data_IF_209065864024
#
_entry.id   IF_209065864024
#
_cell.length_a   1.000
_cell.length_b   1.000
_cell.length_c   1.000
_cell.angle_alpha   90.00
_cell.angle_beta   90.00
_cell.angle_gamma   90.00
#
_symmetry.space_group_name_H-M   'P 1'
#
loop_
_entity.id
_entity.type
_entity.pdbx_description
1 polymer ?
#
# COMPACT_ATOMS: atom_id res chain seq x y z
N UNK A 1 -14.01 4.07 -4.75
CA UNK A 1 -14.70 5.43 -4.26
C UNK A 1 -13.76 6.92 -4.78
N UNK A 2 -12.91 6.94 -5.52
CA UNK A 2 -12.32 7.62 -6.62
C UNK A 2 -12.25 9.32 -5.26
N UNK A 3 -11.79 9.09 -4.29
CA UNK A 3 -11.82 10.21 -2.97
C UNK A 3 -10.46 9.87 -2.81
N UNK A 4 -9.63 10.94 -2.13
CA UNK A 4 -8.47 11.22 -1.76
C UNK A 4 -7.91 10.05 -1.10
N UNK A 5 -6.96 9.44 -1.20
CA UNK A 5 -5.92 8.86 -0.83
C UNK A 5 -4.68 9.39 0.37
N UNK A 6 -5.31 9.52 1.17
CA UNK A 6 -3.86 10.31 2.64
C UNK A 6 -3.40 9.48 3.27
N UNK A 7 -2.22 10.07 3.98
CA UNK A 7 -1.16 9.28 4.76
C UNK A 7 -2.29 8.88 5.79
N UNK A 8 -1.86 7.49 6.64
CA UNK A 8 -2.18 6.90 7.50
C UNK A 8 -1.08 6.61 8.73
N UNK A 9 -1.57 7.65 9.99
CA UNK A 9 -0.33 6.77 11.02
C UNK A 9 -0.68 5.47 11.28
N UNK A 10 0.49 4.88 11.60
CA UNK A 10 0.61 3.45 11.98
C UNK A 10 0.23 2.63 12.61
N UNK A 11 0.03 3.66 13.96
CA UNK A 11 -0.65 3.66 15.02
C UNK A 11 -2.05 2.92 15.46
N UNK A 12 -2.68 4.43 14.57
CA UNK A 12 -4.09 4.30 14.37
C UNK A 12 -4.73 2.94 13.52
N UNK A 13 -3.68 2.38 12.88
CA UNK A 13 -3.98 0.90 12.01
C UNK A 13 -3.67 -0.29 12.88
N UNK A 14 -3.46 -0.53 13.75
CA UNK A 14 -3.29 -1.35 15.05
C UNK A 14 -4.46 -1.97 15.30
N UNK A 15 -4.42 -3.36 14.89
CA UNK A 15 -5.51 -4.51 14.94
C UNK A 15 -6.66 -4.12 13.73
N UNK A 16 -6.47 -2.94 13.00
CA UNK A 16 -6.97 -2.74 11.49
C UNK A 16 -6.76 -3.63 10.43
N UNK A 17 -5.19 -3.98 10.22
CA UNK A 17 -4.45 -4.65 9.45
C UNK A 17 -4.10 -5.42 10.03
N UNK A 18 -3.54 -7.00 9.57
CA UNK A 18 -2.58 -8.03 9.87
C UNK A 18 -1.91 -7.73 10.19
N UNK A 19 -1.46 -8.16 11.50
CA UNK A 19 -0.11 -8.27 12.57
C UNK A 19 1.40 -8.15 11.66
N UNK A 20 1.34 -8.83 10.70
CA UNK A 20 2.21 -9.24 9.91
C UNK A 20 1.97 -7.65 8.78
N UNK A 21 1.65 -7.52 8.13
CA UNK A 21 1.44 -6.00 7.47
C UNK A 21 2.15 -4.94 8.61
N UNK A 22 0.69 -4.70 9.32
CA UNK A 22 1.48 -4.22 10.36
C UNK A 22 3.29 -3.83 10.91
N UNK A 23 3.70 -4.81 11.27
CA UNK A 23 4.48 -5.16 11.29
C UNK A 23 5.84 -4.92 10.57
N UNK A 24 6.00 -5.36 9.50
CA UNK A 24 6.54 -5.76 8.00
C UNK A 24 6.56 -4.05 7.24
N UNK A 25 5.51 -3.28 7.35
CA UNK A 25 5.03 -2.17 6.36
C UNK A 25 5.20 -0.83 7.36
N UNK A 26 5.86 0.46 6.91
CA UNK A 26 5.57 1.44 7.84
C UNK A 26 4.84 2.32 7.28
N UNK A 27 4.78 2.23 5.86
CA UNK A 27 3.69 3.61 4.84
C UNK A 27 2.56 3.13 4.79
N UNK A 28 1.35 3.69 5.27
CA UNK A 28 -0.13 2.76 5.14
C UNK A 28 -0.42 4.65 3.75
N UNK A 29 -1.59 4.38 4.06
CA UNK A 29 -2.61 5.40 2.86
C UNK A 29 -4.14 4.61 3.39
N UNK A 30 -4.92 5.36 3.26
CA UNK A 30 -6.18 5.08 3.48
C UNK A 30 -7.45 6.39 2.38
N UNK A 31 -8.07 5.45 1.78
CA UNK A 31 -9.05 6.43 0.70
C UNK A 31 -10.04 6.50 1.92
N UNK A 32 -10.24 8.40 2.29
CA UNK A 32 -11.31 8.56 3.20
C UNK A 32 -12.72 8.51 2.58
N UNK A 33 -13.20 7.84 1.67
CA UNK A 33 -14.39 7.68 1.00
C UNK A 33 -14.61 6.37 1.83
N UNK A 34 -14.54 5.40 1.29
CA UNK A 34 -14.04 3.91 1.23
C UNK A 34 -13.51 2.84 2.84
N UNK A 35 -12.82 3.92 3.45
CA UNK A 35 -11.84 3.46 4.36
C UNK A 35 -10.87 2.21 4.08
N UNK A 36 -10.66 1.63 2.56
CA UNK A 36 -9.99 0.72 2.43
C UNK A 36 -8.20 1.95 2.42
N UNK A 37 -7.44 0.69 3.35
CA UNK A 37 -6.39 0.81 3.18
C UNK A 37 -5.39 -0.04 2.83
N UNK A 38 -4.62 0.92 2.17
CA UNK A 38 -3.19 0.15 1.48
C UNK A 38 -2.27 0.52 1.79
N UNK A 39 -1.24 -0.13 1.71
CA UNK A 39 0.33 -0.03 2.06
C UNK A 39 0.88 -0.59 0.26
N UNK A 40 2.40 -0.42 0.85
CA UNK A 40 3.57 -0.11 -0.55
C UNK A 40 3.59 -2.03 -0.62
N UNK A 41 2.64 -2.65 -1.46
CA UNK A 41 3.12 -4.51 -1.05
C UNK A 41 4.21 -4.14 -2.27
N UNK A 42 5.12 -5.35 -2.20
CA UNK A 42 6.23 -5.65 -2.74
C UNK A 42 6.31 -6.16 -4.18
N UNK A 43 5.03 -6.29 -5.46
CA UNK A 43 4.35 -6.41 -6.15
C UNK A 43 4.46 -5.14 -6.71
N UNK A 44 5.02 -4.02 -6.29
CA UNK A 44 5.12 -2.89 -7.41
C UNK A 44 6.66 -3.34 -8.14
N UNK A 45 7.64 -3.58 -7.08
CA UNK A 45 8.93 -4.25 -7.79
C UNK A 45 8.55 -5.13 -8.78
N UNK A 46 8.01 -6.21 -8.41
CA UNK A 46 8.11 -7.19 -9.33
C UNK A 46 7.21 -6.90 -10.95
N UNK A 47 6.16 -5.66 -10.54
CA UNK A 47 5.35 -5.08 -12.15
C UNK A 47 6.28 -4.15 -12.47
N UNK A 48 7.01 -3.51 -12.05
CA UNK A 48 8.28 -2.19 -12.29
C UNK A 48 9.35 -3.31 -12.94
N UNK A 49 9.98 -4.66 -12.41
CA UNK A 49 10.46 -5.53 -13.05
C UNK A 49 10.18 -6.05 -14.75
N UNK A 50 8.76 -6.26 -14.59
CA UNK A 50 8.49 -6.71 -16.22
C UNK A 50 8.16 -6.08 -16.52
N UNK A 51 7.64 -4.67 -15.85
CA UNK A 51 7.69 -2.85 -17.10
C UNK A 51 9.50 -3.07 -17.43
N UNK A 52 10.11 -3.05 -17.07
CA UNK A 52 11.31 -2.36 -17.60
C UNK A 52 11.95 -3.40 -18.36
N UNK A 53 11.54 -5.02 -18.30
CA UNK A 53 11.74 -6.01 -18.97
C UNK A 53 11.17 -5.95 -20.65
N UNK A 54 9.48 -5.33 -20.26
CA UNK A 54 9.04 -5.16 -21.64
C UNK A 54 9.44 -3.55 -22.45
N UNK A 55 10.40 -2.63 -22.28
CA UNK A 55 10.79 -1.85 -22.16
C UNK A 55 12.56 -1.40 -22.68
N UNK A 56 13.04 -2.86 -22.84
CA UNK A 56 14.64 -3.21 -23.15
C UNK A 56 14.28 -3.90 -23.91
N UNK A 57 13.84 -4.15 -25.18
CA UNK A 57 13.57 -4.99 -26.46
C UNK A 57 12.35 -4.32 -27.44
#
# INVERSE_FOLDING_TARGET
>A
CNSAIISANKADLQGKVPDYIWETHDVFRICQGCQRIYWSGSHIERSLERIRCLFNG
#
